data_IF_577465035377
#
_entry.id   IF_577465035377
#
_cell.length_a   1.000
_cell.length_b   1.000
_cell.length_c   1.000
_cell.angle_alpha   90.00
_cell.angle_beta   90.00
_cell.angle_gamma   90.00
#
_symmetry.space_group_name_H-M   'P 1'
#
loop_
_entity.id
_entity.type
_entity.pdbx_description
1 polymer ?
#
# COMPACT_ATOMS: atom_id res chain seq x y z
N UNK A 1 5.27 0.60 1.41
CA UNK A 1 4.29 0.36 0.47
C UNK A 1 3.24 -0.37 0.54
N UNK A 2 1.94 0.27 0.23
CA UNK A 2 0.93 -0.16 0.42
C UNK A 2 -0.30 -0.05 -0.63
N UNK A 3 0.00 -0.88 -1.64
CA UNK A 3 -0.74 -1.34 -3.02
C UNK A 3 -2.00 -0.96 -2.17
N UNK A 4 -2.71 -1.95 -1.64
CA UNK A 4 -4.07 -1.92 -2.08
C UNK A 4 -4.66 -0.72 -1.49
N UNK A 5 -4.52 -0.37 -0.18
CA UNK A 5 -4.39 1.13 0.21
C UNK A 5 -4.65 2.10 -0.47
N UNK A 6 -3.89 2.53 -1.28
CA UNK A 6 -3.31 3.31 -2.48
C UNK A 6 -4.57 3.22 -3.43
N UNK A 7 -4.37 2.03 -4.36
CA UNK A 7 -5.63 1.42 -5.30
C UNK A 7 -7.32 1.97 -4.60
N UNK A 8 -7.38 1.31 -3.51
CA UNK A 8 -8.69 1.61 -2.96
C UNK A 8 -8.80 3.12 -2.62
N UNK A 9 -7.94 4.10 -2.01
CA UNK A 9 -8.37 5.21 -1.88
C UNK A 9 -8.52 6.06 -3.10
N UNK A 10 -7.71 5.87 -4.07
CA UNK A 10 -7.72 6.48 -5.25
C UNK A 10 -8.98 5.87 -5.90
N UNK A 11 -9.14 4.97 -5.90
CA UNK A 11 -10.77 4.38 -6.49
C UNK A 11 -12.08 5.32 -6.00
N UNK A 12 -12.34 5.66 -4.65
CA UNK A 12 -12.81 6.33 -3.96
C UNK A 12 -12.82 8.01 -4.24
N UNK A 13 -11.82 8.20 -4.56
CA UNK A 13 -11.29 9.69 -4.77
C UNK A 13 -11.59 10.09 -6.54
N UNK A 14 -11.65 8.93 -7.43
CA UNK A 14 -11.75 9.08 -8.55
C UNK A 14 -10.28 9.84 -9.11
N UNK A 15 -9.41 9.05 -8.94
CA UNK A 15 -8.09 9.24 -9.13
C UNK A 15 -7.68 8.16 -10.30
N UNK A 16 -6.60 8.60 -11.16
CA UNK A 16 -5.81 7.44 -11.71
C UNK A 16 -4.84 6.53 -10.71
N UNK A 17 -5.46 5.49 -10.95
CA UNK A 17 -5.11 3.95 -10.36
C UNK A 17 -4.01 3.61 -10.58
N UNK A 18 -3.44 3.96 -11.78
CA UNK A 18 -2.23 3.74 -12.56
C UNK A 18 -1.29 4.72 -11.82
N UNK A 19 -1.49 5.92 -12.02
CA UNK A 19 -0.56 7.27 -11.65
C UNK A 19 -0.70 6.92 -10.08
N UNK A 20 -1.22 6.32 -9.07
CA UNK A 20 -1.04 6.00 -7.77
C UNK A 20 -0.15 4.64 -7.39
N UNK A 21 -0.61 3.86 -8.55
CA UNK A 21 0.80 2.63 -7.95
C UNK A 21 2.13 3.00 -8.88
N UNK A 22 2.15 3.68 -9.50
CA UNK A 22 3.71 3.84 -10.50
C UNK A 22 4.70 4.74 -9.70
N UNK A 23 3.65 6.05 -8.72
CA UNK A 23 4.32 6.71 -7.90
C UNK A 23 5.39 6.60 -7.67
N UNK A 24 6.08 5.02 -6.80
CA UNK A 24 7.02 4.84 -6.09
C UNK A 24 8.38 4.56 -6.90
N UNK A 25 7.69 4.29 -8.43
CA UNK A 25 9.02 4.49 -9.23
C UNK A 25 8.91 5.76 -10.22
N UNK A 26 8.60 6.24 -9.83
CA UNK A 26 8.96 8.18 -10.36
C UNK A 26 9.52 8.78 -9.70
N UNK A 27 10.64 9.30 -9.58
CA UNK A 27 11.23 10.36 -8.99
C UNK A 27 11.07 11.42 -9.59
N UNK A 28 10.83 13.08 -8.29
CA UNK A 28 11.18 13.99 -8.46
C UNK A 28 9.74 14.92 -9.48
N UNK A 29 9.49 15.56 -10.18
CA UNK A 29 8.61 16.04 -10.82
C UNK A 29 8.36 15.18 -12.02
N UNK A 30 6.82 14.60 -12.22
CA UNK A 30 6.04 13.65 -12.94
C UNK A 30 5.81 14.69 -14.52
N UNK A 31 5.26 15.93 -13.82
CA UNK A 31 4.70 16.66 -15.12
C UNK A 31 5.01 16.65 -16.81
N UNK A 32 6.63 16.24 -17.57
CA UNK A 32 6.72 16.02 -18.27
C UNK A 32 6.85 14.91 -18.87
N UNK A 33 6.56 13.73 -18.22
CA UNK A 33 7.14 12.36 -18.69
C UNK A 33 5.49 11.77 -18.53
N UNK A 34 4.53 12.01 -17.98
CA UNK A 34 3.08 11.46 -17.72
C UNK A 34 2.08 12.31 -18.27
N UNK A 35 0.73 11.76 -18.19
CA UNK A 35 -0.24 12.12 -18.51
C UNK A 35 -0.80 13.21 -17.68
N UNK A 36 -1.59 13.84 -17.45
CA UNK A 36 -1.97 14.93 -16.78
C UNK A 36 -2.72 13.78 -15.34
N UNK A 37 -3.91 13.09 -15.83
CA UNK A 37 -4.46 12.09 -14.88
C UNK A 37 -3.62 11.28 -13.66
N UNK A 38 -2.39 11.03 -14.99
CA UNK A 38 -1.41 10.22 -14.13
C UNK A 38 -0.64 10.80 -12.95
N UNK A 39 -0.10 12.21 -13.46
CA UNK A 39 0.18 12.69 -12.57
C UNK A 39 -0.54 13.01 -11.43
N UNK A 40 -1.37 13.83 -11.81
CA UNK A 40 -2.38 13.96 -10.26
C UNK A 40 -2.31 12.59 -9.55
N UNK A 41 -2.57 11.33 -10.12
CA UNK A 41 -2.45 10.15 -9.41
C UNK A 41 -1.11 10.34 -8.39
N UNK A 42 0.05 10.21 -9.22
CA UNK A 42 1.19 10.14 -8.46
C UNK A 42 1.47 11.49 -7.06
N UNK A 43 1.17 12.33 -7.50
CA UNK A 43 1.11 13.51 -6.36
C UNK A 43 -0.30 13.06 -5.63
N UNK A 44 -1.32 12.58 -5.26
CA UNK A 44 -2.34 11.60 -4.34
C UNK A 44 -1.55 10.60 -3.58
N UNK A 45 -0.87 9.98 -4.30
CA UNK A 45 0.07 8.61 -3.99
C UNK A 45 0.76 9.33 -2.62
N UNK A 46 1.51 10.37 -3.24
CA UNK A 46 2.52 11.28 -1.84
C UNK A 46 2.02 11.74 -1.13
N UNK A 47 0.78 12.66 -1.14
CA UNK A 47 -0.38 13.16 -0.32
C UNK A 47 -0.44 11.64 0.96
N UNK A 48 -0.68 10.93 0.25
CA UNK A 48 -1.73 9.70 1.19
C UNK A 48 -0.46 9.29 2.49
N UNK A 49 0.90 9.13 1.98
CA UNK A 49 1.97 8.93 2.53
C UNK A 49 2.39 9.85 3.24
N UNK A 50 2.68 11.06 3.14
CA UNK A 50 2.88 12.41 3.98
C UNK A 50 1.79 12.19 5.44
N UNK A 51 0.63 12.26 4.64
CA UNK A 51 -0.42 12.14 5.71
C UNK A 51 -0.56 10.99 6.57
N UNK A 52 -0.48 10.14 6.23
CA UNK A 52 -0.44 8.60 6.62
C UNK A 52 0.81 8.46 7.69
N UNK A 53 1.62 8.82 7.51
CA UNK A 53 2.81 9.20 8.12
C UNK A 53 3.09 10.17 9.43
N UNK A 54 2.22 10.76 9.66
CA UNK A 54 2.03 11.76 9.93
C UNK A 54 0.58 11.39 11.29
N UNK A 55 -0.01 10.72 11.07
CA UNK A 55 -1.25 9.89 11.72
C UNK A 55 -0.62 9.90 13.60
N UNK A 56 -1.55 10.15 14.35
CA UNK A 56 -0.56 9.76 15.71
C UNK A 56 -1.15 8.69 15.81
N UNK A 57 -1.88 7.85 15.21
CA UNK A 57 -1.87 6.16 15.68
C UNK A 57 -0.66 5.16 14.84
N UNK A 58 -0.07 6.03 13.52
CA UNK A 58 1.00 5.52 12.41
C UNK A 58 2.40 5.63 13.59
N UNK A 59 2.25 6.99 13.89
CA UNK A 59 3.43 7.14 15.21
C UNK A 59 3.33 6.26 16.29
N UNK A 60 2.67 6.17 16.79
CA UNK A 60 2.09 5.40 18.10
C UNK A 60 2.76 3.67 17.48
N UNK A 61 1.74 3.49 16.90
CA UNK A 61 1.99 1.93 16.33
C UNK A 61 4.02 1.90 15.63
N UNK A 62 4.72 3.27 15.36
CA UNK A 62 6.41 3.17 15.12
C UNK A 62 6.86 2.58 16.18
N UNK A 63 6.71 3.21 17.63
CA UNK A 63 7.13 3.13 19.20
C UNK A 63 6.44 1.69 19.53
N UNK A 64 6.31 0.59 19.13
CA UNK A 64 6.03 -0.43 19.22
C UNK A 64 7.06 -1.43 18.60
N UNK A 65 7.52 -1.49 17.83
CA UNK A 65 9.06 -2.10 17.11
C UNK A 65 10.08 -1.71 18.04
N UNK A 66 10.36 -3.03 18.04
CA UNK A 66 12.12 -2.91 18.46
C UNK A 66 13.13 -2.16 17.99
N UNK A 67 13.97 -1.68 19.02
CA UNK A 67 15.31 -1.07 18.26
C UNK A 67 15.57 -1.55 17.02
N UNK A 68 15.98 -2.57 16.84
CA UNK A 68 16.69 -3.40 15.97
C UNK A 68 15.94 -3.17 14.71
N UNK A 69 14.65 -3.44 15.13
CA UNK A 69 13.28 -2.91 13.78
C UNK A 69 13.29 -1.76 13.36
N UNK A 70 12.67 -0.72 14.15
CA UNK A 70 12.53 0.43 14.23
C UNK A 70 12.48 1.18 13.10
N UNK A 71 13.79 1.09 12.52
CA UNK A 71 14.39 1.54 10.91
C UNK A 71 13.43 1.28 9.83
N UNK A 72 12.95 0.22 9.64
CA UNK A 72 11.95 -0.75 8.98
C UNK A 72 10.14 -0.42 8.88
N UNK A 73 10.41 -0.33 10.42
CA UNK A 73 8.82 0.11 10.94
C UNK A 73 7.59 1.06 9.70
N UNK A 74 8.24 2.36 8.89
CA UNK A 74 7.21 2.65 8.44
C UNK A 74 7.00 1.38 7.09
N UNK A 75 7.88 0.63 6.53
CA UNK A 75 7.42 -0.02 5.35
C UNK A 75 6.84 -0.98 5.69
N UNK A 76 7.02 -2.20 7.25
CA UNK A 76 6.60 -3.09 7.91
C UNK A 76 5.14 -2.83 7.96
N UNK A 77 4.60 -1.30 8.21
CA UNK A 77 3.58 -0.75 8.63
C UNK A 77 2.72 -0.80 7.69
N UNK A 78 3.17 -0.42 6.41
CA UNK A 78 2.71 0.01 4.72
C UNK A 78 1.78 -1.30 4.79
N UNK A 79 3.05 -2.33 5.16
CA UNK A 79 2.15 -3.77 4.24
C UNK A 79 1.34 -3.86 4.95
N UNK A 80 1.25 -4.14 6.37
CA UNK A 80 0.20 -4.63 7.74
C UNK A 80 -1.28 -4.00 7.27
N UNK A 81 -1.12 -2.51 7.14
CA UNK A 81 -2.27 -2.05 6.60
C UNK A 81 -3.03 -2.37 5.29
N UNK A 82 -2.12 -3.15 4.21
CA UNK A 82 -3.02 -4.07 3.11
C UNK A 82 -3.18 -5.09 3.48
N UNK A 83 -2.95 -6.03 4.76
CA UNK A 83 -2.85 -6.74 5.31
C UNK A 83 -4.53 -6.53 5.83
N UNK A 84 -4.91 -5.78 6.97
CA UNK A 84 -5.89 -5.55 7.53
C UNK A 84 -7.12 -5.37 6.89
N UNK A 85 -6.53 -4.49 5.47
CA UNK A 85 -7.86 -3.69 4.36
C UNK A 85 -8.07 -5.29 3.30
N UNK A 86 -7.21 -6.30 3.26
CA UNK A 86 -7.46 -7.42 2.55
C UNK A 86 -8.48 -8.33 3.32
N UNK A 87 -7.99 -8.58 4.69
CA UNK A 87 -8.45 -9.36 5.66
C UNK A 87 -9.71 -8.98 5.88
N UNK A 88 -10.32 -6.94 6.20
CA UNK A 88 -11.53 -6.81 6.50
C UNK A 88 -12.22 -6.16 5.19
N UNK A 89 -11.93 -6.72 4.17
CA UNK A 89 -12.35 -5.97 2.77
C UNK A 89 -13.81 -6.09 2.44
N UNK A 90 -14.93 -7.18 2.90
CA UNK A 90 -16.09 -7.14 2.89
C UNK A 90 -16.78 -6.68 3.62
N UNK A 91 -16.22 -6.00 4.85
CA UNK A 91 -16.83 -4.70 6.00
C UNK A 91 -16.57 -3.44 5.46
N UNK A 92 -15.17 -3.66 4.72
CA UNK A 92 -14.49 -1.77 4.01
C UNK A 92 -15.36 -1.48 2.57
N UNK A 93 -15.73 -2.37 1.93
CA UNK A 93 -16.42 -2.64 0.62
C UNK A 93 -17.34 -3.73 0.43
N UNK A 94 -18.66 -4.14 1.43
CA UNK A 94 -19.50 -4.83 1.11
C UNK A 94 -19.99 -4.93 0.04
N UNK A 95 -20.19 -3.71 -1.36
CA UNK A 95 -20.99 -3.56 -2.74
C UNK A 95 -19.70 -4.11 -3.64
N UNK A 96 -18.64 -4.46 -3.78
CA UNK A 96 -17.37 -4.62 -4.43
C UNK A 96 -16.49 -5.58 -3.88
N UNK A 97 -16.60 -6.64 -4.57
CA UNK A 97 -15.59 -7.86 -3.68
C UNK A 97 -14.24 -7.83 -4.10
N UNK A 98 -13.51 -8.04 -3.46
CA UNK A 98 -12.06 -7.85 -3.60
C UNK A 98 -11.69 -8.40 -4.98
N UNK A 99 -11.56 -9.90 -5.14
CA UNK A 99 -11.31 -10.38 -6.37
C UNK A 99 -11.45 -9.61 -7.53
N UNK A 100 -13.13 -8.73 -7.77
CA UNK A 100 -13.65 -7.97 -8.55
C UNK A 100 -12.83 -6.74 -8.42
N UNK A 101 -12.58 -5.84 -7.11
CA UNK A 101 -12.01 -4.59 -7.60
C UNK A 101 -10.17 -4.93 -8.09
N UNK A 102 -9.61 -5.82 -7.17
CA UNK A 102 -8.31 -6.39 -8.07
C UNK A 102 -8.31 -6.22 -9.56
N UNK A 103 -9.55 -6.99 -10.17
CA UNK A 103 -9.58 -7.23 -11.69
C UNK A 103 -9.56 -5.84 -12.38
N UNK A 104 -10.44 -5.31 -12.03
CA UNK A 104 -10.85 -3.79 -12.13
C UNK A 104 -9.56 -2.74 -12.18
N UNK A 105 -8.87 -2.85 -10.93
CA UNK A 105 -7.70 -2.27 -10.65
C UNK A 105 -6.20 -2.73 -11.93
N UNK A 106 -6.28 -4.00 -11.95
CA UNK A 106 -5.31 -4.22 -12.70
C UNK A 106 -5.42 -3.88 -14.26
N UNK A 107 -7.40 -4.04 -14.95
CA UNK A 107 -7.62 -3.62 -16.10
C UNK A 107 -7.12 -2.22 -16.37
N UNK A 108 -7.30 -0.91 -15.54
CA UNK A 108 -6.78 0.20 -15.45
C UNK A 108 -5.36 0.56 -15.16
N UNK A 109 -4.31 -0.12 -14.56
CA UNK A 109 -2.94 -0.43 -14.51
C UNK A 109 -2.38 -0.45 -15.84
N UNK A 110 -2.73 -1.95 -16.28
CA UNK A 110 -2.30 -2.47 -17.74
C UNK A 110 -2.26 -1.75 -18.64
N UNK A 111 -3.00 -0.37 -19.06
CA UNK A 111 -2.95 0.23 -19.68
C UNK A 111 -1.55 1.12 -20.05
N UNK A 112 -1.16 1.29 -18.61
CA UNK A 112 0.09 2.31 -18.84
C UNK A 112 1.54 1.47 -18.83
N UNK A 113 1.47 -0.23 -18.92
CA UNK A 113 2.60 -0.81 -18.66
C UNK A 113 3.47 -0.92 -19.63
N UNK A 114 2.69 -0.62 -21.33
CA UNK A 114 4.34 -1.31 -22.16
C UNK A 114 5.25 -0.11 -22.17
N UNK A 115 4.62 1.30 -21.74
CA UNK A 115 5.59 2.48 -21.56
C UNK A 115 6.30 2.49 -20.21
N UNK A 116 5.90 1.57 -19.12
CA UNK A 116 6.24 2.18 -18.13
C UNK A 116 7.66 1.89 -18.08
N UNK A 117 8.14 2.67 -17.05
CA UNK A 117 9.59 2.13 -16.04
C UNK A 117 9.51 0.60 -16.11
N UNK A 118 11.27 -0.24 -16.54
CA UNK A 118 10.84 -1.19 -16.59
C UNK A 118 10.54 -2.21 -15.04
N UNK A 119 11.27 -1.21 -13.76
CA UNK A 119 10.95 -2.09 -12.40
C UNK A 119 9.47 -1.87 -12.04
N UNK A 120 8.78 -1.18 -12.72
CA UNK A 120 7.41 -1.27 -12.65
C UNK A 120 6.65 -2.17 -13.03
N UNK A 121 6.95 -2.25 -14.28
CA UNK A 121 6.66 -3.34 -15.03
C UNK A 121 6.72 -4.86 -14.47
N UNK A 122 7.84 -4.89 -13.88
CA UNK A 122 8.39 -6.00 -13.63
C UNK A 122 7.62 -6.42 -12.10
N UNK A 123 7.07 -5.13 -11.52
CA UNK A 123 6.45 -5.07 -9.78
C UNK A 123 5.20 -5.70 -10.50
N UNK A 124 4.67 -5.54 -11.75
CA UNK A 124 2.75 -5.62 -12.12
C UNK A 124 2.95 -7.51 -12.53
N UNK A 125 4.35 -8.01 -13.31
CA UNK A 125 4.26 -9.10 -13.54
C UNK A 125 3.57 -10.14 -12.28
N UNK A 126 4.64 -9.68 -10.71
CA UNK A 126 4.27 -10.57 -9.92
C UNK A 126 2.87 -10.22 -9.11
N UNK A 127 2.30 -9.08 -8.65
CA UNK A 127 1.38 -8.38 -8.23
C UNK A 127 0.19 -9.07 -8.22
N UNK A 128 -0.05 -9.06 -9.97
CA UNK A 128 -1.29 -9.63 -10.59
C UNK A 128 -1.30 -11.05 -10.44
N UNK A 129 -0.09 -11.85 -10.83
CA UNK A 129 -0.16 -13.10 -11.50
C UNK A 129 0.01 -13.80 -10.00
N UNK A 130 0.13 -13.37 -9.26
CA UNK A 130 0.81 -14.22 -7.34
C UNK A 130 -0.61 -14.13 -6.55
N UNK A 131 -1.33 -12.46 -7.32
CA UNK A 131 -2.36 -12.29 -6.79
C UNK A 131 -2.34 -11.90 -4.97
N UNK A 132 -1.27 -10.88 -4.76
CA UNK A 132 -0.52 -10.13 -3.77
C UNK A 132 -1.54 -9.62 -3.34
N UNK A 133 -2.69 -8.91 -3.66
CA UNK A 133 -4.08 -7.72 -3.32
C UNK A 133 -4.53 -8.97 -2.48
N UNK A 134 -5.32 -9.98 -3.20
CA UNK A 134 -5.99 -11.11 -2.52
C UNK A 134 -5.39 -11.81 -0.90
N UNK A 135 -4.20 -11.81 -1.58
CA UNK A 135 -3.01 -12.82 0.05
C UNK A 135 -2.63 -12.01 0.67
N UNK A 136 -2.75 -10.42 0.85
CA UNK A 136 -2.59 -10.37 2.01
C UNK A 136 -3.28 -10.34 2.80
N UNK A 137 -4.36 -10.83 2.64
CA UNK A 137 -5.19 -11.47 3.70
C UNK A 137 -4.38 -12.58 5.19
N UNK A 138 -3.60 -12.93 4.29
CA UNK A 138 -3.15 -14.33 5.09
C UNK A 138 -1.64 -13.87 5.49
N UNK A 139 -1.32 -14.05 7.27
CA UNK A 139 -0.29 -13.40 7.86
C UNK A 139 1.14 -14.05 7.62
N UNK A 140 1.24 -15.18 7.00
CA UNK A 140 2.30 -15.90 6.69
C UNK A 140 2.64 -15.76 4.93
N UNK A 141 2.05 -15.00 4.34
CA UNK A 141 2.08 -14.39 3.20
C UNK A 141 2.57 -12.59 3.31
N UNK A 142 2.28 -11.92 4.40
CA UNK A 142 2.97 -11.22 4.76
C UNK A 142 4.01 -11.23 5.11
N UNK A 143 4.84 -12.37 6.26
CA UNK A 143 6.35 -12.59 6.37
C UNK A 143 7.32 -13.05 5.31
N UNK A 144 6.45 -13.68 4.17
CA UNK A 144 6.99 -14.09 2.66
C UNK A 144 7.26 -12.45 2.34
N UNK A 145 6.57 -11.57 2.00
CA UNK A 145 6.69 -10.33 1.40
C UNK A 145 7.72 -9.33 2.02
N UNK A 146 7.92 -9.43 3.39
CA UNK A 146 8.89 -8.68 3.93
C UNK A 146 10.26 -9.36 3.79
N UNK A 147 10.13 -10.89 3.94
CA UNK A 147 11.35 -11.69 3.62
C UNK A 147 12.14 -11.38 2.40
N UNK A 148 11.28 -11.40 1.14
CA UNK A 148 11.64 -11.21 -0.42
C UNK A 148 11.44 -9.57 -0.36
N UNK A 149 11.36 -8.50 0.68
CA UNK A 149 11.65 -7.39 0.33
C UNK A 149 13.38 -7.00 1.22
N UNK A 150 13.36 -7.87 2.10
CA UNK A 150 14.57 -7.99 2.71
C UNK A 150 15.86 -8.52 1.73
N UNK A 151 15.51 -9.98 1.07
CA UNK A 151 17.18 -10.29 0.09
C UNK A 151 17.00 -9.57 -1.02
N UNK A 152 16.10 -8.72 -0.96
CA UNK A 152 16.29 -7.67 -2.77
C UNK A 152 17.14 -6.52 -2.93
N UNK A 153 17.20 -6.21 -0.85
CA UNK A 153 17.80 -5.27 -0.39
C UNK A 153 18.96 -5.34 0.97
N UNK A 154 19.68 -5.43 0.75
CA UNK A 154 20.76 -5.71 2.45
C UNK A 154 20.52 -4.41 2.96
N UNK A 155 20.33 -3.54 3.06
CA UNK A 155 19.98 -2.40 3.87
C UNK A 155 18.64 -2.17 4.70
N UNK A 156 17.72 -2.87 4.08
CA UNK A 156 16.69 -3.22 4.58
C UNK A 156 16.67 -4.83 5.17
N UNK A 157 17.45 -5.77 5.57
CA UNK A 157 17.93 -6.75 6.52
C UNK A 157 16.95 -7.14 7.69
N UNK A 158 16.67 -6.28 8.47
CA UNK A 158 15.88 -6.09 9.83
C UNK A 158 14.08 -6.09 9.37
N UNK A 159 13.71 -6.27 7.97
CA UNK A 159 12.52 -6.43 7.95
C UNK A 159 12.15 -8.21 8.21
N UNK A 160 12.81 -8.81 7.90
CA UNK A 160 13.07 -10.30 8.33
C UNK A 160 12.24 -10.27 9.66
N UNK A 161 12.95 -9.55 10.31
CA UNK A 161 12.87 -9.40 11.62
C UNK A 161 12.03 -9.18 12.36
N UNK A 162 11.13 -8.07 11.65
CA UNK A 162 10.19 -7.12 11.64
C UNK A 162 8.45 -7.51 11.97
N UNK A 163 8.52 -9.00 11.23
CA UNK A 163 7.39 -10.26 11.30
C UNK A 163 7.26 -9.95 13.26
N UNK A 164 7.80 -10.25 13.76
CA UNK A 164 7.69 -10.66 15.29
C UNK A 164 7.38 -9.37 15.99
N UNK A 165 7.30 -7.92 15.24
CA UNK A 165 6.87 -6.85 16.01
C UNK A 165 5.12 -6.49 15.34
N UNK A 166 4.94 -7.40 14.21
CA UNK A 166 3.67 -7.16 13.58
C UNK A 166 2.69 -8.14 14.44
N UNK A 167 3.72 -9.70 14.54
CA UNK A 167 2.98 -10.54 15.40
C UNK A 167 2.39 -10.50 17.00
N UNK A 168 3.59 -9.50 17.46
CA UNK A 168 3.38 -9.21 19.22
C UNK A 168 2.09 -8.30 19.23
N UNK A 169 2.10 -7.51 18.19
CA UNK A 169 0.94 -6.50 18.55
C UNK A 169 -0.47 -6.57 17.72
N UNK A 170 -0.38 -7.64 16.84
CA UNK A 170 -1.49 -7.54 15.90
C UNK A 170 -2.53 -6.69 16.43
N UNK A 171 -3.27 -7.52 17.23
CA UNK A 171 -4.72 -6.46 18.05
C UNK A 171 -4.71 -5.12 17.85
N UNK A 172 -3.61 -4.62 18.45
CA UNK A 172 -3.73 -3.41 18.50
C UNK A 172 -3.18 -2.56 17.43
N UNK A 173 -2.57 -3.24 17.26
CA UNK A 173 -2.34 -3.20 14.97
C UNK A 173 -3.66 -2.63 14.28
N UNK A 174 -4.11 -3.42 14.84
CA UNK A 174 -6.16 -3.55 13.97
C UNK A 174 -6.56 -2.66 14.82
N UNK A 175 -6.83 -2.39 15.92
CA UNK A 175 -7.46 -1.22 16.03
C UNK A 175 -7.12 -0.04 15.97
N UNK A 176 -5.67 0.08 15.65
CA UNK A 176 -5.37 1.49 15.09
C UNK A 176 -5.91 1.80 13.91
N UNK A 177 -5.77 0.54 12.55
CA UNK A 177 -5.82 0.70 11.35
C UNK A 177 -7.77 1.28 11.44
N UNK A 178 -8.34 0.63 12.13
CA UNK A 178 -9.84 0.74 12.41
C UNK A 178 -10.03 2.38 12.81
N UNK A 179 -9.27 2.73 13.27
CA UNK A 179 -9.50 3.97 14.02
C UNK A 179 -9.09 5.19 12.81
N UNK A 180 -8.02 5.21 11.96
CA UNK A 180 -7.82 5.55 10.97
C UNK A 180 -8.08 5.61 9.59
N UNK A 181 -8.61 4.34 8.77
CA UNK A 181 -8.73 4.32 7.96
C UNK A 181 -9.84 4.53 7.21
N UNK A 182 -10.78 4.47 7.89
CA UNK A 182 -12.43 4.96 7.56
C UNK A 182 -12.34 6.41 7.22
N UNK A 183 -11.26 7.50 8.27
CA UNK A 183 -11.54 8.45 7.72
C UNK A 183 -10.58 9.22 6.68
N UNK A 184 -9.64 7.67 6.39
CA UNK A 184 -8.49 8.00 5.03
C UNK A 184 -10.02 7.80 3.73
N UNK A 185 -10.83 6.77 3.71
CA UNK A 185 -11.54 6.66 3.00
C UNK A 185 -12.56 8.00 2.61
N UNK A 186 -13.09 8.19 4.01
CA UNK A 186 -14.40 9.66 4.27
C UNK A 186 -13.26 10.93 3.24
N UNK A 187 -12.40 10.97 3.28
CA UNK A 187 -11.76 12.24 2.77
C UNK A 187 -11.13 11.75 1.35
N UNK A 188 -11.15 10.35 1.31
CA UNK A 188 -11.14 10.12 -0.26
C UNK A 188 -12.52 10.31 -0.87
N UNK A 189 -13.09 10.13 -0.63
CA UNK A 189 -14.53 10.02 -1.45
C UNK A 189 -15.26 11.56 -1.52
N UNK A 190 -14.64 12.69 -0.45
CA UNK A 190 -14.49 13.78 -0.89
C UNK A 190 -13.62 14.97 -1.71
N UNK A 191 -12.92 13.73 -2.54
CA UNK A 191 -11.74 14.01 -2.89
C UNK A 191 -10.83 15.27 -2.45
N UNK A 192 -10.72 14.94 -1.07
CA UNK A 192 -9.64 16.23 0.17
C UNK A 192 -8.37 15.34 0.36
N UNK A 193 -7.84 13.92 -0.30
CA UNK A 193 -6.74 13.19 -0.52
C UNK A 193 -5.77 14.26 -1.52
#
# INVERSE_FOLDING_TARGET
MNFLAHLHLAHLADSSLSGNLLADFVRGNPATHYPPDVVEGIYMHRRIDVMTDNLPEVREAREWFRHETRRVAPITLDVMWDHFLSRHWTQISPDFPLQAFVGYAHAQVATILPDSPPRFVNLNDYLWSEKWLERYRDMDFIQNVLNGMANRRPRLDALRDSWYDLDAHYDALEERFWHFYPRMMAQAARKAL
#
